data_IF_410613523218
#
_entry.id   IF_410613523218
#
_cell.length_a   1.000
_cell.length_b   1.000
_cell.length_c   1.000
_cell.angle_alpha   90.00
_cell.angle_beta   90.00
_cell.angle_gamma   90.00
#
_symmetry.space_group_name_H-M   'P 1'
#
loop_
_entity.id
_entity.type
_entity.pdbx_description
1 polymer ?
#
# COMPACT_ATOMS: atom_id res chain seq x y z
N UNK A 1 -89.22 -43.73 4.26
CA UNK A 1 -89.77 -43.96 5.96
C UNK A 1 -88.94 -43.70 6.54
N UNK A 2 -89.55 -43.28 7.83
CA UNK A 2 -88.73 -43.60 9.06
C UNK A 2 -87.32 -42.60 9.07
N UNK A 3 -87.72 -41.39 9.81
CA UNK A 3 -87.14 -40.03 11.19
C UNK A 3 -86.41 -41.32 12.13
N UNK A 4 -84.93 -40.48 12.35
CA UNK A 4 -85.12 -39.59 14.09
C UNK A 4 -84.11 -38.95 14.15
N UNK A 5 -84.89 -37.42 14.64
CA UNK A 5 -83.78 -36.81 15.60
C UNK A 5 -83.40 -37.00 16.92
N UNK A 6 -82.28 -36.72 16.82
CA UNK A 6 -81.59 -36.09 18.46
C UNK A 6 -80.40 -35.16 18.21
N UNK A 7 -80.51 -34.13 19.22
CA UNK A 7 -79.37 -33.14 19.32
C UNK A 7 -78.64 -33.77 20.32
N UNK A 8 -77.41 -33.16 20.49
CA UNK A 8 -76.48 -33.25 21.24
C UNK A 8 -76.26 -31.46 21.57
N UNK A 9 -76.03 -30.90 22.75
CA UNK A 9 -75.69 -29.97 22.62
C UNK A 9 -74.45 -29.65 23.54
N UNK A 10 -73.05 -29.33 23.77
CA UNK A 10 -72.07 -29.07 23.69
C UNK A 10 -71.54 -28.15 24.38
N UNK A 11 -70.85 -27.67 25.24
CA UNK A 11 -71.03 -26.00 25.74
C UNK A 11 -69.32 -25.79 25.16
N UNK A 12 -69.67 -24.56 24.78
CA UNK A 12 -68.39 -23.61 24.72
C UNK A 12 -67.67 -23.05 26.07
N UNK A 13 -66.01 -24.12 26.31
CA UNK A 13 -65.98 -23.58 27.19
C UNK A 13 -64.49 -22.61 26.17
N UNK A 14 -63.92 -21.82 26.43
CA UNK A 14 -62.87 -21.06 25.98
C UNK A 14 -62.05 -21.54 26.55
N UNK A 15 -60.67 -21.75 25.78
CA UNK A 15 -59.26 -22.13 26.10
C UNK A 15 -58.72 -20.70 25.17
N UNK A 16 -58.16 -20.02 25.62
CA UNK A 16 -57.24 -18.55 25.31
C UNK A 16 -55.70 -19.51 24.85
N UNK A 17 -55.52 -20.06 24.14
CA UNK A 17 -54.47 -20.31 23.39
C UNK A 17 -53.57 -19.11 23.07
N UNK A 18 -52.82 -18.99 23.96
CA UNK A 18 -51.90 -18.09 23.51
C UNK A 18 -50.67 -18.21 22.30
N UNK A 19 -51.07 -17.65 21.04
CA UNK A 19 -50.05 -18.17 20.15
C UNK A 19 -48.58 -17.53 20.97
N UNK A 20 -47.50 -17.70 21.32
CA UNK A 20 -46.24 -16.65 21.52
C UNK A 20 -45.73 -17.04 20.42
N UNK A 21 -45.79 -16.20 19.50
CA UNK A 21 -44.67 -15.43 18.29
C UNK A 21 -43.01 -15.43 18.73
N UNK A 22 -42.66 -17.01 18.52
CA UNK A 22 -40.78 -16.58 18.74
C UNK A 22 -40.73 -16.03 17.96
N UNK A 23 -40.03 -14.61 17.86
CA UNK A 23 -39.07 -13.56 16.80
C UNK A 23 -37.73 -13.80 17.23
N UNK A 24 -37.37 -14.84 16.06
CA UNK A 24 -36.28 -15.27 16.27
C UNK A 24 -35.69 -14.33 15.43
N UNK A 25 -34.91 -13.11 16.23
CA UNK A 25 -33.86 -12.29 15.74
C UNK A 25 -33.02 -13.00 15.40
N UNK A 26 -33.08 -12.91 13.67
CA UNK A 26 -31.60 -13.12 13.39
C UNK A 26 -30.75 -12.34 13.20
N UNK A 27 -29.85 -12.15 14.40
CA UNK A 27 -28.88 -11.45 14.48
C UNK A 27 -27.47 -11.52 13.65
N UNK A 28 -27.65 -11.13 12.33
CA UNK A 28 -26.74 -10.69 11.46
C UNK A 28 -25.28 -10.16 12.55
N UNK A 29 -24.35 -11.03 12.93
CA UNK A 29 -23.06 -10.66 13.16
C UNK A 29 -22.61 -10.74 11.43
N UNK A 30 -22.56 -9.28 11.23
CA UNK A 30 -21.69 -8.45 10.74
C UNK A 30 -20.49 -9.16 11.08
N UNK A 31 -19.39 -9.85 10.55
CA UNK A 31 -18.00 -9.58 10.85
C UNK A 31 -17.78 -8.48 10.28
N UNK A 32 -17.17 -7.51 11.36
CA UNK A 32 -16.17 -6.60 11.00
C UNK A 32 -15.35 -6.56 10.49
N UNK A 33 -15.52 -6.51 9.11
CA UNK A 33 -14.30 -6.93 8.59
C UNK A 33 -13.26 -5.75 8.73
N UNK A 34 -12.24 -5.86 9.33
CA UNK A 34 -11.29 -4.99 9.61
C UNK A 34 -10.84 -3.96 8.27
N UNK A 35 -10.85 -2.68 8.75
CA UNK A 35 -10.11 -1.60 8.00
C UNK A 35 -8.63 -2.58 7.28
N UNK A 36 -8.22 -2.65 6.02
CA UNK A 36 -7.32 -3.55 5.76
C UNK A 36 -5.74 -2.17 6.07
N UNK A 37 -6.59 -0.71 6.20
CA UNK A 37 -5.47 -0.17 6.70
C UNK A 37 -4.91 -0.33 8.39
N UNK A 38 -6.24 -0.19 9.36
CA UNK A 38 -5.93 -0.62 10.42
C UNK A 38 -4.88 -2.01 11.29
N UNK A 39 -5.26 -2.52 10.43
CA UNK A 39 -3.71 -3.68 10.60
C UNK A 39 -2.58 -3.54 10.37
N UNK A 40 -2.19 -2.04 9.65
CA UNK A 40 -1.18 -1.64 9.23
C UNK A 40 -0.20 -0.82 10.19
N UNK A 41 -1.33 -0.67 11.47
CA UNK A 41 -1.17 0.16 12.39
C UNK A 41 -0.32 -0.38 13.55
N UNK A 42 1.80 0.00 14.03
CA UNK A 42 1.62 -0.84 15.15
C UNK A 42 2.48 0.36 16.56
N UNK A 43 1.97 1.65 16.33
CA UNK A 43 2.23 2.43 17.15
C UNK A 43 3.42 3.09 17.17
N UNK A 44 4.44 2.46 16.15
CA UNK A 44 5.86 3.05 15.75
C UNK A 44 5.72 4.07 14.61
N UNK A 45 5.67 2.74 13.88
CA UNK A 45 5.40 3.20 11.91
C UNK A 45 4.32 4.26 11.50
N UNK A 46 4.83 4.97 10.34
CA UNK A 46 4.15 5.80 9.64
C UNK A 46 3.26 4.72 8.92
N UNK A 47 2.40 4.93 8.77
CA UNK A 47 1.16 4.28 7.52
C UNK A 47 1.17 5.44 6.77
N UNK A 48 1.03 5.20 4.74
CA UNK A 48 0.27 6.20 4.50
C UNK A 48 -0.56 5.80 3.57
N UNK A 49 -2.29 5.42 3.50
CA UNK A 49 -2.44 5.50 3.02
C UNK A 49 -3.35 6.08 1.76
N UNK A 50 -3.42 6.10 0.38
CA UNK A 50 -3.74 6.28 -0.82
C UNK A 50 -2.96 7.45 -1.34
N UNK A 51 -2.03 7.93 -0.99
CA UNK A 51 -0.83 8.67 -1.49
C UNK A 51 -1.39 8.93 -2.89
N UNK A 52 -2.03 9.75 -3.82
CA UNK A 52 -2.17 10.07 -5.02
C UNK A 52 -0.53 10.07 -5.86
N UNK A 53 -0.66 8.80 -6.85
CA UNK A 53 0.41 9.40 -7.66
C UNK A 53 0.03 10.45 -9.17
N UNK A 54 0.43 10.49 -9.99
CA UNK A 54 -0.23 11.10 -11.19
C UNK A 54 -1.36 10.49 -12.21
N UNK A 55 -2.65 10.71 -11.51
CA UNK A 55 -3.94 9.99 -11.66
C UNK A 55 -4.19 10.82 -13.12
N UNK A 56 -3.84 11.45 -13.25
CA UNK A 56 -4.33 12.23 -15.01
C UNK A 56 -3.36 12.07 -16.17
N UNK A 57 -2.24 11.18 -15.64
CA UNK A 57 -1.37 10.66 -17.08
C UNK A 57 -2.10 9.49 -17.16
N UNK A 58 -1.82 8.63 -18.70
CA UNK A 58 -2.15 7.81 -19.23
C UNK A 58 -1.31 7.03 -19.85
N UNK A 59 -0.99 5.87 -20.33
CA UNK A 59 -0.20 5.06 -21.64
C UNK A 59 -0.82 3.97 -22.26
N UNK A 60 0.20 3.53 -23.50
CA UNK A 60 -0.67 2.95 -24.49
C UNK A 60 -1.53 3.51 -25.10
N UNK A 61 -2.88 2.95 -25.20
CA UNK A 61 -4.25 3.64 -25.87
C UNK A 61 -4.52 4.45 -25.44
N UNK A 62 -4.39 4.97 -24.35
CA UNK A 62 -4.62 5.92 -23.16
C UNK A 62 -5.65 5.43 -22.40
N UNK A 63 -6.30 6.47 -21.70
CA UNK A 63 -7.93 5.73 -20.61
C UNK A 63 -8.49 6.82 -20.60
N UNK A 64 -10.17 7.30 -21.11
CA UNK A 64 -10.59 8.36 -21.78
C UNK A 64 -10.68 9.38 -19.86
N UNK A 65 -10.78 10.40 -20.19
CA UNK A 65 -10.20 11.45 -19.28
C UNK A 65 -8.84 11.62 -18.50
N UNK A 66 -8.08 10.72 -19.67
CA UNK A 66 -6.61 11.16 -19.02
C UNK A 66 -5.66 11.69 -20.05
N UNK A 67 -4.66 12.39 -19.91
CA UNK A 67 -3.49 12.92 -20.77
C UNK A 67 -2.79 12.21 -21.30
N UNK A 68 -2.40 11.63 -22.30
CA UNK A 68 -1.48 10.40 -22.57
C UNK A 68 -0.19 11.34 -22.96
N UNK A 69 0.72 11.21 -21.85
CA UNK A 69 2.20 11.19 -21.91
C UNK A 69 2.76 10.63 -20.52
N UNK A 70 4.01 11.01 -20.34
CA UNK A 70 4.55 10.34 -19.30
C UNK A 70 4.18 10.61 -17.66
N UNK A 71 4.27 10.02 -17.13
CA UNK A 71 3.95 10.40 -15.53
C UNK A 71 4.54 11.21 -14.90
N UNK A 72 4.10 12.30 -14.17
CA UNK A 72 4.91 12.97 -13.32
C UNK A 72 5.78 12.25 -12.69
N UNK A 73 7.07 12.88 -11.92
CA UNK A 73 7.82 11.98 -10.70
C UNK A 73 7.06 12.99 -9.79
N UNK A 74 7.21 12.12 -8.59
CA UNK A 74 6.99 13.21 -7.31
C UNK A 74 7.88 12.43 -6.25
N UNK A 75 8.32 13.16 -5.52
CA UNK A 75 9.20 13.11 -4.33
C UNK A 75 8.66 13.00 -3.14
N UNK A 76 8.72 12.19 -2.40
CA UNK A 76 8.36 12.01 -0.83
C UNK A 76 9.74 11.87 0.44
N UNK A 77 9.36 12.77 1.20
CA UNK A 77 9.99 13.00 2.45
C UNK A 77 9.50 12.61 3.78
N UNK A 78 10.11 11.40 4.12
CA UNK A 78 9.95 10.71 5.64
C UNK A 78 9.70 11.51 7.22
N UNK A 79 10.47 12.51 6.97
CA UNK A 79 10.39 13.37 8.33
C UNK A 79 8.98 13.92 8.33
N UNK A 80 8.46 14.77 7.49
CA UNK A 80 6.97 15.50 7.59
C UNK A 80 6.50 14.95 6.24
N UNK A 81 6.25 13.38 5.95
CA UNK A 81 5.33 13.14 4.78
C UNK A 81 5.18 13.70 3.71
N UNK A 82 5.95 14.90 3.67
CA UNK A 82 5.90 15.69 1.98
C UNK A 82 5.86 15.31 0.83
N UNK A 83 4.57 15.49 -0.17
CA UNK A 83 4.55 14.89 -1.20
C UNK A 83 5.19 16.46 -2.07
N UNK A 84 6.51 15.87 -3.23
CA UNK A 84 6.70 17.23 -3.48
C UNK A 84 6.76 16.58 -5.36
N UNK A 85 5.79 17.19 -5.94
CA UNK A 85 6.03 17.25 -7.57
C UNK A 85 7.16 17.77 -8.21
N UNK A 86 7.53 16.92 -9.57
CA UNK A 86 8.78 17.37 -10.38
C UNK A 86 7.64 17.72 -11.84
N UNK A 87 7.45 18.63 -12.33
CA UNK A 87 6.61 18.78 -13.48
C UNK A 87 6.93 19.55 -14.59
N UNK A 88 8.32 20.34 -14.23
CA UNK A 88 8.93 21.12 -15.25
C UNK A 88 10.33 21.61 -14.97
N UNK A 89 10.76 21.97 -15.09
CA UNK A 89 12.97 22.35 -15.06
C UNK A 89 13.18 23.02 -13.91
N UNK A 90 12.14 23.85 -13.68
CA UNK A 90 12.07 24.33 -12.62
C UNK A 90 12.33 23.67 -11.13
N UNK A 91 10.76 22.85 -10.91
CA UNK A 91 10.57 21.79 -9.84
C UNK A 91 12.26 20.98 -9.85
N UNK A 92 12.95 20.25 -11.08
CA UNK A 92 13.75 19.42 -11.43
C UNK A 92 15.28 20.16 -11.05
N UNK A 93 15.44 21.41 -10.71
CA UNK A 93 16.35 22.75 -10.10
C UNK A 93 16.33 22.32 -9.24
N UNK A 94 14.84 22.74 -8.26
CA UNK A 94 14.75 23.29 -7.44
C UNK A 94 15.15 22.04 -6.15
N UNK A 95 14.41 20.65 -6.50
CA UNK A 95 14.40 19.76 -5.33
C UNK A 95 15.34 18.67 -6.24
N UNK A 96 15.79 17.98 -7.19
CA UNK A 96 16.20 16.63 -7.26
C UNK A 96 17.83 16.65 -6.96
N UNK A 97 18.89 17.67 -6.57
CA UNK A 97 20.04 17.58 -6.19
C UNK A 97 20.12 17.74 -4.72
N UNK A 98 19.33 17.94 -4.63
CA UNK A 98 19.00 18.35 -2.76
C UNK A 98 19.25 16.82 -1.83
N UNK A 99 19.33 17.15 -0.65
CA UNK A 99 18.57 16.30 0.53
C UNK A 99 17.59 16.58 0.88
N UNK A 100 17.00 17.23 0.40
CA UNK A 100 15.59 17.12 0.92
C UNK A 100 14.21 16.72 0.55
N UNK A 101 14.39 15.19 -0.16
CA UNK A 101 13.55 13.93 -0.38
C UNK A 101 14.26 12.79 0.20
N UNK A 102 13.34 11.74 0.66
CA UNK A 102 13.88 10.56 0.78
C UNK A 102 13.81 9.45 -0.26
N UNK A 103 12.76 9.16 -0.69
CA UNK A 103 12.41 8.33 -2.14
C UNK A 103 11.61 9.54 -3.48
N UNK A 104 11.71 8.23 -4.08
CA UNK A 104 11.13 9.06 -5.73
C UNK A 104 10.63 8.10 -6.07
N UNK A 105 8.88 8.49 -6.33
CA UNK A 105 8.19 7.40 -7.39
C UNK A 105 7.93 8.53 -8.63
N UNK A 106 8.11 7.28 -9.35
CA UNK A 106 9.07 7.59 -11.23
C UNK A 106 7.79 6.64 -11.70
N UNK A 107 8.52 6.61 -13.34
CA UNK A 107 7.72 5.91 -14.31
C UNK A 107 6.39 5.28 -14.56
N UNK A 108 6.18 3.88 -15.49
CA UNK A 108 4.69 4.30 -15.30
C UNK A 108 4.03 3.86 -14.18
N UNK A 109 2.86 4.79 -14.07
CA UNK A 109 1.99 4.76 -12.96
C UNK A 109 2.62 4.87 -11.69
N UNK A 110 3.86 5.79 -11.53
CA UNK A 110 4.79 5.62 -10.44
C UNK A 110 5.14 5.34 -9.58
N UNK A 111 4.93 3.55 -10.45
CA UNK A 111 5.86 2.48 -9.99
C UNK A 111 7.10 2.01 -9.55
N UNK A 112 8.12 2.96 -10.02
CA UNK A 112 9.50 2.47 -9.96
C UNK A 112 10.14 3.62 -8.66
N UNK A 113 10.22 3.06 -7.51
CA UNK A 113 10.89 3.85 -6.61
C UNK A 113 12.11 3.69 -6.32
N UNK A 114 12.81 5.03 -6.25
CA UNK A 114 13.96 5.19 -5.68
C UNK A 114 14.59 5.96 -4.75
N UNK A 115 15.62 5.08 -3.99
CA UNK A 115 16.15 6.28 -2.75
C UNK A 115 16.93 7.27 -3.47
N UNK A 116 16.70 8.45 -2.38
CA UNK A 116 18.12 9.74 -3.01
C UNK A 116 19.51 9.02 -3.19
N UNK A 117 20.08 9.16 -4.38
CA UNK A 117 21.38 8.97 -4.51
C UNK A 117 22.00 9.45 -5.89
N UNK A 118 23.33 10.15 -5.59
CA UNK A 118 23.96 11.08 -6.60
C UNK A 118 24.35 10.18 -7.45
N UNK A 119 25.15 8.95 -7.21
CA UNK A 119 25.60 8.33 -7.50
C UNK A 119 25.42 7.40 -8.91
N UNK A 120 23.93 6.88 -8.69
CA UNK A 120 23.29 6.11 -10.55
C UNK A 120 22.84 7.16 -11.28
N UNK A 121 23.52 7.26 -12.41
CA UNK A 121 23.05 7.83 -13.31
C UNK A 121 21.39 7.76 -13.76
N UNK A 122 20.74 7.05 -13.51
CA UNK A 122 18.97 6.37 -13.88
C UNK A 122 18.49 7.38 -12.65
N UNK A 123 18.96 7.88 -11.47
CA UNK A 123 18.67 8.29 -10.45
C UNK A 123 18.09 9.70 -10.20
N UNK A 124 17.06 10.19 -10.02
CA UNK A 124 16.77 11.72 -10.29
C UNK A 124 17.17 12.23 -9.23
N UNK A 125 18.28 11.88 -8.49
CA UNK A 125 19.16 12.54 -7.50
C UNK A 125 20.58 13.02 -8.01
N UNK A 126 20.57 12.33 -9.48
CA UNK A 126 21.98 12.01 -9.91
C UNK A 126 22.91 13.39 -10.52
N UNK A 127 24.42 13.14 -9.87
CA UNK A 127 25.15 14.22 -9.67
C UNK A 127 24.54 15.06 -8.46
N UNK A 128 23.84 15.07 -7.87
CA UNK A 128 23.34 15.62 -6.17
C UNK A 128 24.16 15.47 -5.21
N UNK A 129 23.61 15.95 -4.11
CA UNK A 129 24.37 15.76 -2.85
C UNK A 129 24.30 14.66 -2.05
N UNK A 130 22.80 13.62 -2.29
CA UNK A 130 22.50 13.16 -1.13
C UNK A 130 23.38 11.47 -1.66
N UNK A 131 23.54 10.68 -0.86
CA UNK A 131 23.85 9.39 -0.76
C UNK A 131 23.20 8.57 0.25
N UNK A 132 22.37 7.95 0.06
CA UNK A 132 21.66 7.23 0.18
C UNK A 132 21.62 5.83 -0.15
N UNK A 133 21.37 4.57 0.44
CA UNK A 133 21.78 2.98 -0.22
C UNK A 133 20.20 2.38 -0.03
N UNK A 134 20.04 1.50 -0.47
CA UNK A 134 19.15 0.72 -0.26
C UNK A 134 19.15 -0.75 -0.11
N UNK A 135 18.28 -1.88 0.38
CA UNK A 135 18.48 -3.49 0.42
C UNK A 135 17.11 -4.07 0.70
N UNK A 136 17.21 -4.87 0.02
CA UNK A 136 15.88 -5.70 -0.24
C UNK A 136 16.32 -6.72 1.12
N UNK A 137 15.34 -6.80 2.14
CA UNK A 137 15.15 -7.99 2.57
C UNK A 137 14.01 -8.86 2.04
N UNK A 138 14.35 -10.03 2.43
CA UNK A 138 13.13 -10.49 2.26
C UNK A 138 12.44 -11.33 2.93
N UNK A 139 11.85 -10.90 3.80
CA UNK A 139 11.32 -11.02 5.38
C UNK A 139 10.04 -9.63 5.56
N UNK A 140 9.06 -10.26 6.15
CA UNK A 140 7.74 -9.62 7.07
C UNK A 140 8.41 -7.99 7.68
N UNK A 141 7.83 -7.14 7.40
CA UNK A 141 8.35 -6.17 7.75
C UNK A 141 8.45 -5.88 9.10
N UNK A 142 7.37 -6.81 10.23
CA UNK A 142 7.24 -6.82 11.64
C UNK A 142 8.09 -7.99 12.05
N UNK A 143 9.21 -8.17 11.17
CA UNK A 143 10.37 -9.03 12.07
C UNK A 143 11.52 -8.51 11.37
N UNK A 144 11.49 -7.10 10.95
CA UNK A 144 13.09 -6.65 10.55
C UNK A 144 13.44 -5.67 11.81
N UNK A 145 14.11 -6.28 12.69
CA UNK A 145 14.14 -5.81 13.86
C UNK A 145 15.24 -4.61 13.88
N UNK A 146 16.48 -5.23 13.00
CA UNK A 146 18.16 -4.70 12.73
C UNK A 146 18.12 -3.67 11.16
N UNK A 147 18.41 -2.71 10.96
CA UNK A 147 19.07 -2.61 9.74
C UNK A 147 20.47 -3.04 9.23
N UNK A 148 20.81 -3.71 8.56
CA UNK A 148 22.15 -4.07 8.05
C UNK A 148 23.56 -3.44 8.50
N UNK A 149 24.78 -4.18 8.27
CA UNK A 149 25.82 -3.18 8.01
C UNK A 149 26.20 -2.30 7.19
N UNK A 150 26.79 -1.13 7.46
CA UNK A 150 27.36 -0.50 6.77
C UNK A 150 28.05 -0.75 5.22
N UNK A 151 28.70 -1.49 5.95
CA UNK A 151 29.61 -2.40 4.38
C UNK A 151 28.40 -3.14 3.73
N UNK A 152 27.72 -3.68 4.11
CA UNK A 152 26.33 -4.49 3.39
C UNK A 152 25.80 -3.24 2.59
N UNK A 153 25.50 -1.78 3.24
CA UNK A 153 25.03 -0.76 2.46
C UNK A 153 25.90 -0.29 1.22
N UNK A 154 27.07 -0.16 1.17
CA UNK A 154 28.05 -0.03 -0.04
C UNK A 154 28.04 -1.10 -0.46
N UNK A 155 28.18 -2.10 -0.21
CA UNK A 155 28.05 -3.28 -1.27
C UNK A 155 26.66 -3.65 -2.12
N UNK A 156 25.74 -2.41 -1.93
CA UNK A 156 23.98 -2.90 -2.60
C UNK A 156 24.50 -2.61 -3.91
N UNK A 157 23.65 -3.26 -4.35
CA UNK A 157 23.83 -3.19 -6.29
C UNK A 157 22.33 -2.76 -6.46
N UNK A 158 21.42 -2.72 -5.39
CA UNK A 158 20.13 -2.28 -5.85
C UNK A 158 19.84 -0.39 -6.19
N UNK A 159 19.45 -0.35 -7.24
CA UNK A 159 19.51 0.95 -7.95
C UNK A 159 18.27 1.60 -7.95
N UNK A 160 17.25 0.15 -7.72
CA UNK A 160 15.75 0.62 -7.95
C UNK A 160 14.78 -0.24 -7.45
N UNK A 161 13.71 -0.15 -6.97
CA UNK A 161 12.00 -0.61 -6.72
C UNK A 161 11.65 -0.83 -7.45
N UNK A 162 11.47 -1.38 -8.27
CA UNK A 162 10.44 -1.25 -9.56
C UNK A 162 9.78 -2.79 -9.44
N UNK A 163 9.50 -3.08 -11.02
CA UNK A 163 8.76 -4.43 -11.17
C UNK A 163 9.46 -5.60 -11.18
N UNK A 164 9.64 -6.78 -10.17
CA UNK A 164 10.08 -7.85 -10.42
C UNK A 164 10.12 -8.69 -11.16
N UNK A 165 10.99 -9.26 -12.30
CA UNK A 165 11.14 -10.04 -13.30
C UNK A 165 11.06 -11.61 -12.92
N UNK A 166 11.47 -11.42 -11.49
CA UNK A 166 11.78 -12.87 -10.60
C UNK A 166 11.48 -13.04 -9.03
N UNK A 167 11.10 -14.03 -8.22
CA UNK A 167 11.27 -13.65 -7.09
C UNK A 167 12.51 -13.12 -6.63
N UNK A 168 13.56 -14.01 -7.18
CA UNK A 168 14.96 -13.40 -7.12
C UNK A 168 15.26 -11.54 -7.17
N UNK A 169 14.71 -10.85 -8.57
CA UNK A 169 14.97 -9.62 -8.40
C UNK A 169 14.32 -8.82 -7.24
N UNK A 170 14.33 -7.47 -7.16
CA UNK A 170 14.71 -6.49 -6.24
C UNK A 170 13.27 -5.81 -6.28
N UNK A 171 12.25 -5.89 -7.17
CA UNK A 171 10.98 -5.08 -7.28
C UNK A 171 10.19 -5.86 -6.06
N UNK A 172 9.24 -4.61 -6.02
CA UNK A 172 8.25 -4.97 -4.95
C UNK A 172 7.03 -5.28 -5.33
N UNK A 173 6.65 -5.68 -7.01
CA UNK A 173 5.47 -6.26 -7.88
C UNK A 173 5.58 -6.77 -8.88
N UNK A 174 4.96 -7.91 -8.62
CA UNK A 174 4.68 -8.74 -10.03
C UNK A 174 3.62 -7.84 -11.07
N UNK A 175 3.84 -7.98 -12.05
CA UNK A 175 3.14 -7.20 -12.96
C UNK A 175 2.93 -8.18 -14.41
N UNK A 176 1.18 -8.31 -14.32
CA UNK A 176 0.78 -9.18 -15.59
C UNK A 176 0.30 -8.48 -16.74
N UNK A 177 1.40 -9.15 -17.60
CA UNK A 177 0.77 -8.71 -19.23
C UNK A 177 -0.46 -9.07 -19.58
N UNK A 178 -1.17 -9.93 -19.00
CA UNK A 178 -2.36 -10.44 -19.42
C UNK A 178 -3.43 -9.68 -19.13
N UNK A 179 -3.59 -9.49 -17.97
CA UNK A 179 -4.48 -8.56 -17.03
C UNK A 179 -4.54 -6.87 -16.52
N UNK A 180 -2.66 -6.70 -16.92
CA UNK A 180 -2.02 -5.34 -16.51
C UNK A 180 -2.95 -5.26 -15.41
N UNK A 181 -2.71 -6.12 -14.35
CA UNK A 181 -2.69 -5.95 -13.23
C UNK A 181 -1.44 -5.79 -12.29
N UNK A 182 -1.17 -4.78 -11.44
CA UNK A 182 0.33 -5.40 -10.36
C UNK A 182 -0.48 -5.77 -9.06
N UNK A 183 0.59 -6.58 -8.49
CA UNK A 183 0.14 -7.29 -7.48
C UNK A 183 1.55 -7.45 -6.27
N UNK A 184 1.58 -6.50 -5.49
CA UNK A 184 2.61 -6.51 -4.77
C UNK A 184 3.12 -7.90 -3.99
N UNK A 185 4.45 -8.01 -3.45
CA UNK A 185 5.22 -8.81 -3.20
C UNK A 185 4.98 -9.18 -1.93
N UNK A 186 4.31 -9.64 -1.33
CA UNK A 186 4.52 -10.16 -0.09
C UNK A 186 5.88 -10.69 0.74
N UNK A 187 6.43 -10.30 2.24
CA UNK A 187 7.46 -10.21 2.47
C UNK A 187 8.68 -9.71 2.18
N UNK A 188 8.36 -8.51 1.62
CA UNK A 188 9.78 -7.33 1.10
C UNK A 188 9.93 -6.39 1.88
N UNK A 189 11.06 -6.23 2.73
CA UNK A 189 10.86 -4.92 3.55
C UNK A 189 12.23 -4.52 2.75
N UNK A 190 12.44 -3.22 2.33
CA UNK A 190 13.18 -2.29 2.12
C UNK A 190 14.24 -1.49 3.31
N UNK A 191 15.35 -2.43 3.59
CA UNK A 191 15.91 -1.38 4.56
C UNK A 191 16.99 0.09 3.56
N UNK A 192 16.85 1.49 3.80
CA UNK A 192 17.58 2.16 3.42
C UNK A 192 18.23 2.92 4.57
N UNK A 193 19.43 3.24 4.29
CA UNK A 193 20.02 4.48 4.93
C UNK A 193 20.02 5.19 4.28
N UNK A 194 19.57 6.70 5.17
CA UNK A 194 19.84 7.92 4.90
C UNK A 194 21.11 8.75 4.67
N UNK A 195 21.04 10.12 3.86
CA UNK A 195 22.26 10.86 3.77
C UNK A 195 22.73 11.38 5.24
N UNK A 196 22.10 11.63 6.27
CA UNK A 196 21.86 11.99 7.51
C UNK A 196 22.44 10.95 8.88
N UNK A 197 22.95 9.71 8.10
CA UNK A 197 22.91 8.36 9.04
C UNK A 197 22.18 7.28 9.13
N UNK A 198 20.54 8.20 9.35
CA UNK A 198 19.27 7.13 9.84
C UNK A 198 19.38 6.04 8.89
N UNK A 199 18.84 5.05 9.21
CA UNK A 199 17.58 3.97 8.99
C UNK A 199 16.29 3.72 9.10
N UNK A 200 15.73 3.17 8.09
CA UNK A 200 14.39 2.93 7.58
C UNK A 200 14.29 1.56 7.07
N UNK A 201 12.98 1.41 7.56
CA UNK A 201 12.48 0.23 6.90
C UNK A 201 11.15 0.80 6.40
N UNK A 202 11.20 0.10 4.83
CA UNK A 202 9.83 0.06 4.38
C UNK A 202 9.50 -0.69 3.29
N UNK A 203 8.06 -0.62 3.63
CA UNK A 203 7.15 -1.68 2.34
C UNK A 203 6.16 -0.89 1.89
N UNK A 204 6.34 -1.40 0.52
CA UNK A 204 5.57 -1.32 -0.37
C UNK A 204 4.21 -1.93 -0.78
N UNK A 205 2.86 -1.78 -0.18
CA UNK A 205 2.05 -2.39 0.25
C UNK A 205 1.01 -2.40 -0.94
N UNK A 206 0.66 -1.34 -2.04
CA UNK A 206 -0.39 -1.04 -2.79
C UNK A 206 -0.30 -0.10 -3.86
N UNK A 207 -0.98 0.11 -4.95
CA UNK A 207 -0.93 0.98 -5.94
C UNK A 207 -2.20 1.91 -6.11
N UNK A 208 -2.95 0.97 -5.52
CA UNK A 208 -5.12 0.94 -6.14
C UNK A 208 -5.07 2.03 -4.85
N UNK A 209 -6.24 2.76 -5.15
CA UNK A 209 -7.08 3.12 -4.14
C UNK A 209 -7.81 2.41 -3.20
N UNK A 210 -7.65 2.49 -1.91
CA UNK A 210 -8.44 1.77 -0.62
C UNK A 210 -7.84 0.74 -0.64
N UNK A 211 -6.48 0.58 -0.65
CA UNK A 211 -6.14 -0.92 -0.15
C UNK A 211 -6.31 -1.94 -0.39
N UNK A 212 -6.99 -2.18 -1.78
CA UNK A 212 -7.80 -3.53 -1.42
C UNK A 212 -6.86 -4.71 -1.18
N UNK A 213 -6.96 -5.96 -0.40
CA UNK A 213 -6.84 -6.94 -0.35
C UNK A 213 -6.38 -7.69 -2.07
N UNK A 214 -7.18 -7.65 -2.95
CA UNK A 214 -6.56 -8.02 -4.23
C UNK A 214 -7.56 -6.97 -5.53
N UNK A 215 -6.97 -6.88 -6.56
CA UNK A 215 -7.80 -6.28 -7.58
C UNK A 215 -7.67 -7.05 -8.99
N UNK A 216 -9.29 -7.06 -9.61
CA UNK A 216 -9.35 -8.32 -10.46
C UNK A 216 -9.93 -7.31 -11.70
N UNK A 217 -10.16 -5.77 -11.64
CA UNK A 217 -11.30 -4.96 -12.57
C UNK A 217 -9.41 -3.70 -12.76
N UNK A 218 -9.40 -4.26 -14.14
CA UNK A 218 -8.23 -3.01 -15.26
C UNK A 218 -8.48 -1.36 -14.46
N UNK A 219 -9.82 -1.59 -14.44
CA UNK A 219 -10.03 -0.05 -14.40
C UNK A 219 -10.08 0.62 -12.36
N UNK A 220 -9.94 -0.52 -11.71
CA UNK A 220 -9.47 -0.01 -10.59
C UNK A 220 -8.63 1.16 -10.36
N UNK A 221 -9.10 2.47 -9.57
CA UNK A 221 -8.41 3.81 -9.64
C UNK A 221 -7.04 3.43 -9.21
N UNK A 222 -5.82 3.99 -10.03
CA UNK A 222 -4.78 3.90 -9.73
C UNK A 222 -3.72 5.02 -10.39
N UNK A 223 -2.54 5.69 -10.24
CA UNK A 223 -1.61 5.11 -9.05
C UNK A 223 -2.40 5.64 -7.82
N UNK A 224 -2.55 4.86 -6.24
CA UNK A 224 -2.59 5.16 -5.44
C UNK A 224 -1.85 4.58 -4.05
N UNK A 225 -0.55 5.14 -3.77
CA UNK A 225 -0.08 4.28 -3.08
C UNK A 225 -0.31 4.13 -1.52
N UNK A 226 -0.35 3.14 -1.02
CA UNK A 226 -0.15 2.20 0.42
C UNK A 226 1.17 1.74 0.43
N UNK A 227 1.96 2.36 1.96
CA UNK A 227 2.74 2.16 2.46
C UNK A 227 2.94 2.49 3.84
N UNK A 228 4.07 1.60 4.32
CA UNK A 228 4.53 1.83 5.79
C UNK A 228 6.15 2.00 5.72
N UNK A 229 6.32 2.92 7.04
CA UNK A 229 7.64 2.97 6.98
C UNK A 229 8.14 3.56 8.50
N UNK A 230 9.15 3.17 8.75
CA UNK A 230 9.85 3.10 10.18
C UNK A 230 10.80 3.94 9.88
N UNK A 231 11.20 5.17 10.36
CA UNK A 231 12.53 5.86 10.87
C UNK A 231 13.20 5.76 12.16
N UNK A 232 14.44 5.43 11.61
CA UNK A 232 15.12 5.21 13.49
C UNK A 232 15.79 6.79 13.14
N UNK A 233 15.50 7.08 14.70
CA UNK A 233 15.62 8.52 14.73
C UNK A 233 16.83 9.08 15.82
N UNK A 234 17.63 7.98 16.85
CA UNK A 234 18.78 8.12 17.72
C UNK A 234 20.10 7.52 16.79
N UNK A 235 20.43 7.48 15.67
CA UNK A 235 21.55 6.65 15.13
C UNK A 235 21.63 5.52 14.96
N UNK A 236 21.28 4.84 15.97
CA UNK A 236 20.92 3.44 16.30
C UNK A 236 20.42 2.46 14.98
N UNK A 237 21.03 1.35 14.76
CA UNK A 237 20.42 0.17 13.62
C UNK A 237 19.02 -0.35 14.10
N UNK A 238 18.65 0.23 15.14
CA UNK A 238 17.53 -0.40 15.59
C UNK A 238 16.15 -0.21 14.79
N UNK A 239 15.64 -1.47 14.28
CA UNK A 239 14.51 -0.88 13.43
C UNK A 239 12.60 -1.47 13.92
N UNK A 240 12.97 -2.20 15.49
CA UNK A 240 11.94 -2.50 16.05
C UNK A 240 10.98 -1.67 16.27
N UNK A 241 9.59 -2.50 15.78
CA UNK A 241 8.52 -1.40 15.88
C UNK A 241 7.95 -2.41 16.55
N UNK A 242 7.89 -4.02 16.65
CA UNK A 242 6.89 -4.66 17.89
C UNK A 242 7.35 -5.19 18.80
#
# INVERSE_FOLDING_TARGET
MKHIKYPCRFNIKTAAAGLLLLTVAFGSCKKDELDPNEVLQDGKSVVITDLAGDTQAAMGSGTPGKELRPFFTFLFRFRDQKQIWIRNAADSAQWLKTKDWDIAFTGPYNSEVYVNDKDYQFNPGFGGTAKSAVILLQQGYDTVNQAPSDEAFNASEVTKIGWASSAASNGWFFYSLNTHIMQAIPNRTYAIRLPDGKYVKLQLINAYKGNPPSVTDLNWPAPYYTFKYYVQQDGSKNLQTK
#
